data_IF_555297946069
#
_entry.id   IF_555297946069
#
_cell.length_a   1.000
_cell.length_b   1.000
_cell.length_c   1.000
_cell.angle_alpha   90.00
_cell.angle_beta   90.00
_cell.angle_gamma   90.00
#
_symmetry.space_group_name_H-M   'P 1'
#
loop_
_entity.id
_entity.type
_entity.pdbx_description
1 polymer ?
#
# COMPACT_ATOMS: atom_id res chain seq x y z
N UNK A 1 -0.23 11.79 4.21
CA UNK A 1 0.38 10.41 5.20
C UNK A 1 0.36 9.26 4.30
N UNK A 2 0.87 8.15 4.44
CA UNK A 2 0.57 6.93 3.66
C UNK A 2 0.66 5.67 4.39
N UNK A 3 -0.64 4.97 4.18
CA UNK A 3 -1.36 3.80 5.05
C UNK A 3 -0.70 2.54 4.40
N UNK A 4 0.38 1.72 4.72
CA UNK A 4 0.50 0.67 4.47
C UNK A 4 0.37 -0.54 5.77
N UNK A 5 -1.16 -1.06 5.80
CA UNK A 5 -1.86 -2.35 6.38
C UNK A 5 -2.23 -3.69 5.19
N UNK A 6 -2.06 -4.76 6.12
CA UNK A 6 -2.54 -5.87 5.46
C UNK A 6 -4.44 -5.57 5.92
N UNK A 7 -5.39 -5.85 5.47
CA UNK A 7 -6.57 -5.52 5.34
C UNK A 7 -7.55 -4.10 4.99
N UNK A 8 -8.91 -4.39 4.47
CA UNK A 8 -9.21 -3.41 4.95
C UNK A 8 -10.15 -3.35 6.15
N UNK A 9 -10.32 -1.76 6.23
CA UNK A 9 -11.39 -1.16 7.95
C UNK A 9 -10.33 -0.35 8.16
N UNK A 10 -9.53 0.21 8.02
CA UNK A 10 -8.49 1.46 8.62
C UNK A 10 -8.60 2.79 7.72
N UNK A 11 -8.83 2.53 6.78
CA UNK A 11 -8.79 3.97 5.59
C UNK A 11 -10.07 4.91 6.84
N UNK A 12 -11.40 4.01 6.74
CA UNK A 12 -12.54 4.54 7.02
C UNK A 12 -12.25 5.47 8.59
N UNK A 13 -11.50 5.09 9.69
CA UNK A 13 -11.70 5.84 10.46
C UNK A 13 -10.41 6.67 10.44
N UNK A 14 -9.22 6.56 9.71
CA UNK A 14 -8.27 7.67 9.86
C UNK A 14 -8.85 8.76 8.62
N UNK A 15 -9.60 8.14 7.75
CA UNK A 15 -10.48 9.51 7.11
C UNK A 15 -11.23 10.23 7.74
N UNK A 16 -12.16 9.72 8.73
CA UNK A 16 -12.64 10.62 9.55
C UNK A 16 -11.79 11.12 10.80
N UNK A 17 -10.91 11.19 11.43
CA UNK A 17 -10.13 11.85 12.20
C UNK A 17 -8.98 12.38 11.16
N UNK A 18 -8.97 12.64 10.30
CA UNK A 18 -7.58 13.37 9.91
C UNK A 18 -8.33 13.69 7.99
N UNK A 19 -9.61 14.58 7.82
CA UNK A 19 -10.39 14.78 7.28
C UNK A 19 -9.73 15.88 5.82
N UNK A 20 -9.05 16.32 6.33
CA UNK A 20 -8.48 17.57 5.55
C UNK A 20 -6.69 16.98 5.50
N UNK A 21 -6.04 15.96 5.70
CA UNK A 21 -4.96 16.00 5.60
C UNK A 21 -5.14 14.75 4.12
N UNK A 22 -3.85 15.18 3.37
CA UNK A 22 -3.46 14.04 2.18
C UNK A 22 -3.34 12.80 2.55
N UNK A 23 -4.19 11.86 2.42
CA UNK A 23 -4.35 10.62 2.69
C UNK A 23 -4.22 9.78 1.33
N UNK A 24 -2.96 8.53 1.60
CA UNK A 24 -2.31 7.33 0.88
C UNK A 24 -2.45 6.61 1.27
N UNK A 25 -3.11 5.47 0.23
CA UNK A 25 -2.82 3.91 0.59
C UNK A 25 -2.05 3.55 0.21
N UNK A 26 -0.89 2.35 0.41
CA UNK A 26 0.23 1.50 -0.35
C UNK A 26 -0.07 0.08 0.27
N UNK A 27 -0.39 -0.42 -0.94
CA UNK A 27 -0.26 -2.27 -0.95
C UNK A 27 0.84 -2.68 -1.33
N UNK A 28 1.80 -3.46 -1.17
CA UNK A 28 2.78 -4.41 -1.54
C UNK A 28 2.56 -5.87 -1.43
N UNK A 29 2.84 -6.29 -2.39
CA UNK A 29 3.39 -7.91 -2.93
C UNK A 29 4.69 -8.30 -2.38
N UNK A 30 5.75 -7.30 -2.14
CA UNK A 30 7.33 -7.35 -1.84
C UNK A 30 7.14 -8.80 -0.77
N UNK A 31 8.27 -9.51 -0.81
CA UNK A 31 8.57 -10.19 0.31
C UNK A 31 9.78 -9.95 0.69
N UNK A 32 9.22 -10.07 2.18
CA UNK A 32 10.61 -9.68 2.87
C UNK A 32 10.52 -10.75 4.01
N UNK A 33 11.83 -10.90 4.40
CA UNK A 33 12.30 -12.49 5.09
C UNK A 33 13.19 -11.71 6.76
N UNK A 34 12.73 -11.88 7.73
CA UNK A 34 13.24 -11.20 9.00
C UNK A 34 13.53 -12.56 9.89
N UNK A 35 14.80 -13.00 9.81
CA UNK A 35 15.12 -14.27 10.47
C UNK A 35 15.56 -13.89 11.99
N UNK A 36 16.24 -12.80 12.25
CA UNK A 36 16.20 -12.13 13.56
C UNK A 36 16.08 -10.38 13.72
N UNK A 37 16.43 -9.90 14.81
CA UNK A 37 15.90 -9.07 15.05
C UNK A 37 16.76 -7.57 14.20
N UNK A 38 17.88 -8.59 13.93
CA UNK A 38 19.01 -6.94 13.14
C UNK A 38 18.95 -7.73 11.49
N UNK A 39 18.45 -8.59 11.15
CA UNK A 39 18.56 -9.11 9.29
C UNK A 39 17.10 -8.78 8.59
N UNK A 40 17.06 -8.04 7.64
CA UNK A 40 16.16 -8.35 6.60
C UNK A 40 16.60 -9.03 5.53
N UNK A 41 15.87 -9.85 4.76
CA UNK A 41 16.15 -10.51 4.01
C UNK A 41 14.96 -9.84 2.58
N UNK A 42 15.39 -9.24 1.70
CA UNK A 42 14.66 -9.40 0.54
C UNK A 42 14.47 -10.29 -0.19
N UNK A 43 13.46 -11.49 0.29
CA UNK A 43 13.42 -12.29 -0.51
C UNK A 43 12.14 -12.50 -1.98
N UNK A 44 11.92 -11.69 -2.11
CA UNK A 44 10.41 -11.65 -3.60
C UNK A 44 10.46 -10.25 -4.15
N UNK A 45 10.44 -9.70 -5.39
CA UNK A 45 10.21 -8.83 -5.84
C UNK A 45 8.46 -8.94 -6.52
N UNK A 46 8.00 -8.10 -5.98
CA UNK A 46 6.72 -7.94 -6.09
C UNK A 46 5.99 -6.32 -6.45
N UNK A 47 4.55 -6.77 -6.80
CA UNK A 47 3.57 -5.28 -7.28
C UNK A 47 3.91 -4.47 -6.00
N UNK A 48 4.11 -2.96 -6.00
CA UNK A 48 3.27 -2.17 -5.09
C UNK A 48 2.95 -0.86 -5.68
N UNK A 49 1.32 -1.09 -5.36
CA UNK A 49 0.11 -0.16 -5.98
C UNK A 49 0.67 1.20 -4.85
N UNK A 50 0.06 1.87 -4.95
CA UNK A 50 -0.35 3.82 -4.17
C UNK A 50 -0.92 4.49 -5.18
N UNK A 51 -2.05 4.97 -4.31
CA UNK A 51 -2.78 5.71 -4.69
C UNK A 51 -3.74 5.90 -3.67
N UNK A 52 -4.45 7.61 -3.44
CA UNK A 52 -5.30 8.23 -2.71
C UNK A 52 -6.26 7.91 -2.15
N UNK A 53 -6.12 8.07 -1.29
CA UNK A 53 -7.68 7.40 0.03
C UNK A 53 -8.73 8.67 -0.09
N UNK A 54 -8.33 10.45 -0.38
CA UNK A 54 -8.93 11.44 -0.61
C UNK A 54 -8.40 12.29 -1.22
N UNK A 55 -9.53 12.84 -1.97
CA UNK A 55 -8.93 14.40 -2.83
C UNK A 55 -7.67 15.15 -2.87
N UNK A 56 -7.45 15.50 -1.79
CA UNK A 56 -6.41 16.29 -0.97
C UNK A 56 -5.03 15.11 -1.42
N UNK A 57 -4.99 13.66 -0.90
CA UNK A 57 -3.84 13.08 -1.81
C UNK A 57 -3.98 12.36 -3.03
N UNK A 58 -4.90 12.78 -4.22
CA UNK A 58 -4.48 12.62 -5.70
C UNK A 58 -3.20 13.49 -6.18
N UNK A 59 -2.84 15.21 -5.49
CA UNK A 59 -1.79 15.95 -5.89
C UNK A 59 -0.70 14.71 -5.28
N UNK A 60 -0.65 13.66 -4.77
CA UNK A 60 0.78 12.95 -4.46
C UNK A 60 1.16 11.87 -5.49
N UNK A 61 0.52 11.74 -6.24
CA UNK A 61 0.69 10.60 -7.53
C UNK A 61 2.01 10.40 -8.07
N UNK A 62 2.88 11.48 -8.21
CA UNK A 62 4.30 11.88 -8.29
C UNK A 62 4.89 10.72 -7.43
N UNK A 63 4.93 10.19 -6.13
CA UNK A 63 5.33 9.69 -5.40
C UNK A 63 5.16 8.34 -5.77
N UNK A 64 4.60 7.51 -6.70
CA UNK A 64 4.99 6.45 -6.95
C UNK A 64 6.17 6.21 -7.57
N UNK A 65 6.38 6.91 -8.47
CA UNK A 65 7.83 7.01 -9.13
C UNK A 65 9.07 7.30 -8.31
N UNK A 66 8.98 8.11 -7.17
CA UNK A 66 10.34 7.63 -6.01
C UNK A 66 9.64 6.27 -5.66
N UNK A 67 8.71 5.59 -5.09
CA UNK A 67 9.11 4.16 -5.06
C UNK A 67 9.27 3.41 -5.67
N UNK A 68 9.04 3.87 -7.13
CA UNK A 68 9.43 2.58 -7.74
C UNK A 68 11.22 2.73 -8.02
N UNK A 69 11.82 3.84 -8.17
CA UNK A 69 13.13 3.92 -7.97
C UNK A 69 13.65 3.02 -6.63
N UNK A 70 13.12 3.50 -5.33
CA UNK A 70 13.51 2.71 -4.08
C UNK A 70 13.16 1.23 -4.37
N UNK A 71 12.18 1.10 -4.57
CA UNK A 71 11.37 -0.36 -3.86
C UNK A 71 10.42 -0.80 -5.47
N UNK A 72 11.23 -0.90 -6.41
CA UNK A 72 10.65 -1.51 -7.97
C UNK A 72 9.93 -2.82 -7.81
N UNK A 73 8.81 -3.06 -8.15
CA UNK A 73 7.93 -2.27 -9.17
C UNK A 73 7.09 -1.61 -8.33
N UNK A 74 6.45 -0.72 -8.70
CA UNK A 74 5.34 0.32 -7.79
C UNK A 74 5.09 1.55 -9.23
N UNK A 75 3.66 1.36 -9.04
CA UNK A 75 2.85 2.44 -9.66
C UNK A 75 1.46 2.87 -8.96
N UNK A 76 1.23 4.31 -9.68
CA UNK A 76 0.18 4.82 -8.86
C UNK A 76 -1.41 3.88 -9.75
N UNK A 77 -2.53 3.82 -8.93
CA UNK A 77 -3.92 3.45 -8.99
C UNK A 77 -4.59 4.46 -8.76
N UNK A 78 -5.80 5.30 -9.68
CA UNK A 78 -6.15 6.01 -9.26
C UNK A 78 -7.73 5.76 -8.26
N UNK A 79 -8.04 4.48 -8.23
CA UNK A 79 -8.77 3.63 -7.77
C UNK A 79 -8.43 2.65 -6.93
N UNK A 80 -7.70 3.07 -5.33
CA UNK A 80 -6.91 2.47 -4.63
C UNK A 80 -7.43 1.07 -4.37
N UNK A 81 -8.85 1.10 -4.02
CA UNK A 81 -9.44 0.24 -3.64
C UNK A 81 -9.67 -1.39 -4.23
N UNK A 82 -9.43 -0.86 -5.38
CA UNK A 82 -9.26 -2.37 -6.45
C UNK A 82 -8.09 -3.15 -6.25
N UNK A 83 -7.26 -2.65 -6.38
CA UNK A 83 -5.73 -3.75 -5.59
C UNK A 83 -6.38 -4.10 -4.23
N UNK A 84 -6.86 -3.32 -3.25
CA UNK A 84 -6.74 -3.50 -2.23
C UNK A 84 -7.83 -4.88 -1.82
N UNK A 85 -9.07 -4.65 -2.68
CA UNK A 85 -9.88 -5.91 -2.68
C UNK A 85 -9.19 -7.11 -3.42
N UNK A 86 -8.66 -7.03 -4.23
CA UNK A 86 -8.08 -8.21 -4.74
C UNK A 86 -7.05 -8.74 -3.71
N UNK A 87 -5.40 -8.10 -3.04
CA UNK A 87 -5.26 -8.64 -2.50
C UNK A 87 -5.82 -9.23 -1.45
N UNK A 88 -7.35 -8.61 -0.36
CA UNK A 88 -8.21 -9.31 0.51
C UNK A 88 -8.40 -10.64 0.00
N UNK A 89 -9.37 -10.45 -1.21
CA UNK A 89 -9.77 -11.88 -1.82
C UNK A 89 -8.10 -12.77 -2.20
N UNK A 90 -7.25 -12.43 -2.33
CA UNK A 90 -6.30 -13.79 -2.45
C UNK A 90 -6.26 -13.90 -1.15
N UNK A 91 -5.62 -13.21 -0.12
CA UNK A 91 -5.54 -13.55 1.44
C UNK A 91 -6.45 -14.41 1.74
N UNK A 92 -7.71 -14.13 1.47
CA UNK A 92 -8.93 -15.42 2.12
C UNK A 92 -8.68 -16.31 1.36
N UNK A 93 -8.59 -16.56 -0.03
CA UNK A 93 -8.53 -17.74 -0.58
C UNK A 93 -7.35 -18.41 0.22
N UNK A 94 -5.97 -18.02 0.40
CA UNK A 94 -4.75 -18.28 0.82
C UNK A 94 -5.10 -18.82 2.22
N UNK A 95 -5.50 -18.23 3.02
CA UNK A 95 -5.54 -18.59 4.57
C UNK A 95 -7.00 -19.19 4.61
N UNK A 96 -7.85 -19.93 4.07
CA UNK A 96 -8.68 -20.71 4.33
C UNK A 96 -8.97 -22.01 4.22
#
# INVERSE_FOLDING_TARGET
MIIMHNGMGTHEAVSALLPHQPLLYATTAQAALRPDRHQLHHTGLGQTWLGALNTEGAAYSPLASVFDRALAPCQWHDDIFQPLWQKLAINCAINL
#
